data_IF_462280503027
#
_entry.id   IF_462280503027
#
_cell.length_a   1.000
_cell.length_b   1.000
_cell.length_c   1.000
_cell.angle_alpha   90.00
_cell.angle_beta   90.00
_cell.angle_gamma   90.00
#
_symmetry.space_group_name_H-M   'P 1'
#
loop_
_entity.id
_entity.type
_entity.pdbx_description
1 polymer ?
#
# COMPACT_ATOMS: atom_id res chain seq x y z
N UNK A 1 -23.68 8.82 27.38
CA UNK A 1 -22.25 8.45 26.86
C UNK A 1 -21.78 7.65 25.68
N UNK A 2 -21.07 8.29 24.99
CA UNK A 2 -20.54 7.70 23.83
C UNK A 2 -20.12 6.24 23.78
N UNK A 3 -19.70 5.27 23.38
CA UNK A 3 -19.02 5.22 21.87
C UNK A 3 -19.71 3.88 20.85
N UNK A 4 -20.72 4.09 20.12
CA UNK A 4 -21.03 2.94 19.03
C UNK A 4 -20.58 3.10 17.63
N UNK A 5 -19.04 2.94 17.47
CA UNK A 5 -19.07 3.23 16.25
C UNK A 5 -17.60 2.42 15.63
N UNK A 6 -17.44 1.68 14.87
CA UNK A 6 -17.02 0.84 13.82
C UNK A 6 -15.93 -0.37 14.43
N UNK A 7 -16.47 -1.36 14.03
CA UNK A 7 -15.73 -3.00 13.27
C UNK A 7 -14.85 -2.41 12.27
N UNK A 8 -13.85 -1.80 12.36
CA UNK A 8 -13.10 -2.29 10.93
C UNK A 8 -12.00 -3.04 11.39
N UNK A 9 -12.01 -4.12 10.61
CA UNK A 9 -11.16 -5.37 10.71
C UNK A 9 -9.96 -5.28 11.08
N UNK A 10 -9.65 -5.65 12.98
CA UNK A 10 -8.13 -5.70 13.38
C UNK A 10 -8.59 -7.66 12.45
N UNK A 11 -7.42 -7.39 11.93
CA UNK A 11 -6.77 -8.90 11.09
C UNK A 11 -5.66 -8.74 12.26
N UNK A 12 -6.27 -9.79 13.11
CA UNK A 12 -5.50 -10.71 13.97
C UNK A 12 -4.49 -11.22 13.26
N UNK A 13 -2.69 -11.02 13.33
CA UNK A 13 -1.88 -11.33 13.46
C UNK A 13 -1.43 -12.50 14.31
N UNK A 14 -1.93 -13.78 14.36
CA UNK A 14 -1.66 -14.89 15.46
C UNK A 14 -0.29 -15.51 14.97
N UNK A 15 0.65 -14.65 16.03
CA UNK A 15 1.79 -15.09 16.03
C UNK A 15 1.98 -16.72 16.19
N UNK A 16 2.58 -17.43 15.22
CA UNK A 16 2.93 -19.11 15.93
C UNK A 16 4.14 -19.59 15.09
N UNK A 17 5.48 -18.84 16.29
CA UNK A 17 6.59 -19.23 16.28
C UNK A 17 7.10 -20.86 16.31
N UNK A 18 7.52 -21.43 15.07
CA UNK A 18 8.74 -22.43 15.21
C UNK A 18 9.75 -22.38 14.05
N UNK A 19 10.74 -21.77 13.64
CA UNK A 19 11.87 -22.08 12.16
C UNK A 19 10.93 -21.62 11.24
N UNK A 20 10.81 -20.20 10.57
CA UNK A 20 10.17 -19.82 9.44
C UNK A 20 9.59 -18.61 9.84
N UNK A 21 9.57 -17.15 10.70
CA UNK A 21 9.15 -16.57 10.90
C UNK A 21 9.17 -15.37 9.77
N UNK A 22 8.21 -15.31 8.82
CA UNK A 22 8.01 -14.54 7.51
C UNK A 22 7.68 -13.22 8.60
N UNK A 23 8.40 -12.39 8.47
CA UNK A 23 8.17 -11.01 8.83
C UNK A 23 7.17 -10.53 8.19
N UNK A 24 5.80 -10.54 8.78
CA UNK A 24 4.60 -9.55 7.94
C UNK A 24 5.16 -8.57 7.76
N UNK A 25 5.51 -7.96 6.79
CA UNK A 25 5.50 -6.24 6.56
C UNK A 25 3.82 -6.31 6.60
N UNK A 26 4.07 -4.76 7.09
CA UNK A 26 2.58 -4.57 7.43
C UNK A 26 2.22 -3.60 5.35
N UNK A 27 2.59 -4.83 4.69
CA UNK A 27 2.00 -4.54 3.27
C UNK A 27 0.64 -3.66 2.90
N UNK A 28 0.52 -2.76 2.72
CA UNK A 28 -0.59 -1.67 1.91
C UNK A 28 -1.19 -2.34 1.01
N UNK A 29 -2.31 -2.03 1.10
CA UNK A 29 -2.96 -1.72 -0.58
C UNK A 29 -3.15 -0.12 -1.11
N UNK A 30 -3.33 -0.10 -2.07
CA UNK A 30 -3.85 1.27 -2.57
C UNK A 30 -4.94 1.91 -1.87
N UNK A 31 -5.75 0.86 -2.03
CA UNK A 31 -6.70 1.37 -0.77
C UNK A 31 -6.78 1.86 0.42
N UNK A 32 -6.37 1.33 1.32
CA UNK A 32 -5.45 1.76 2.49
C UNK A 32 -4.69 2.84 2.53
N UNK A 33 -3.81 2.68 1.79
CA UNK A 33 -2.95 4.11 1.82
C UNK A 33 -3.63 5.41 1.28
N UNK A 34 -4.20 5.60 0.30
CA UNK A 34 -5.73 6.21 0.22
C UNK A 34 -6.56 6.72 1.01
N UNK A 35 -7.28 5.50 1.86
CA UNK A 35 -7.80 6.18 2.82
C UNK A 35 -7.15 6.97 4.10
N UNK A 36 -6.24 6.03 4.63
CA UNK A 36 -4.96 6.37 5.52
C UNK A 36 -4.76 8.49 5.13
N UNK A 37 -4.52 8.52 4.65
CA UNK A 37 -4.09 9.65 4.16
C UNK A 37 -5.26 10.77 3.54
N UNK A 38 -5.91 10.26 2.99
CA UNK A 38 -7.58 11.23 3.06
C UNK A 38 -8.58 11.15 4.35
N UNK A 39 -8.68 10.36 5.56
CA UNK A 39 -9.36 10.05 6.46
C UNK A 39 -10.57 9.70 5.65
N UNK A 40 -10.67 9.35 4.40
CA UNK A 40 -12.04 8.21 4.21
C UNK A 40 -12.02 6.65 4.57
N UNK A 41 -12.90 6.04 4.70
CA UNK A 41 -13.11 4.61 4.81
C UNK A 41 -12.73 4.00 4.09
N UNK A 42 -12.02 2.88 3.62
CA UNK A 42 -11.70 1.83 2.59
C UNK A 42 -13.04 1.71 1.61
N UNK A 43 -13.96 1.42 2.30
CA UNK A 43 -15.60 1.37 1.49
C UNK A 43 -15.19 2.64 0.57
N UNK A 44 -15.44 3.81 0.85
CA UNK A 44 -15.47 4.90 0.12
C UNK A 44 -14.81 5.32 -0.69
N UNK A 45 -13.40 4.75 -0.63
CA UNK A 45 -12.15 5.07 -1.47
C UNK A 45 -12.85 3.97 -2.48
N UNK A 46 -13.01 3.07 -1.94
CA UNK A 46 -13.38 1.83 -3.48
C UNK A 46 -14.15 2.21 -4.13
N UNK A 47 -15.65 2.88 -3.13
CA UNK A 47 -16.51 3.56 -4.02
C UNK A 47 -16.43 4.39 -4.93
N UNK A 48 -14.98 5.37 -4.78
CA UNK A 48 -14.94 6.29 -5.73
C UNK A 48 -14.29 5.93 -6.82
N UNK A 49 -13.01 4.76 -6.30
CA UNK A 49 -12.65 4.01 -7.66
C UNK A 49 -13.90 2.89 -8.68
N UNK A 50 -14.74 2.24 -7.82
CA UNK A 50 -15.41 1.88 -8.70
C UNK A 50 -16.57 2.86 -9.50
N UNK A 51 -16.21 4.66 -9.38
CA UNK A 51 -17.07 5.32 -9.97
C UNK A 51 -16.13 5.98 -11.11
N UNK A 52 -14.57 5.15 -11.05
CA UNK A 52 -13.75 5.59 -12.01
C UNK A 52 -12.07 6.33 -11.63
N UNK A 53 -12.73 7.06 -10.41
CA UNK A 53 -11.51 7.42 -9.54
C UNK A 53 -10.28 6.54 -9.86
N UNK A 54 -8.97 7.09 -9.86
CA UNK A 54 -7.77 5.96 -9.01
C UNK A 54 -7.63 6.40 -7.60
N UNK A 55 -7.13 5.51 -6.45
CA UNK A 55 -6.38 5.83 -5.39
C UNK A 55 -5.61 7.14 -5.17
N UNK A 56 -4.69 7.39 -6.61
CA UNK A 56 -3.56 8.71 -6.77
C UNK A 56 -4.57 9.84 -6.79
N UNK A 57 -5.74 9.76 -7.82
CA UNK A 57 -6.76 10.94 -7.81
C UNK A 57 -7.60 11.23 -6.52
N UNK A 58 -7.84 10.14 -5.96
CA UNK A 58 -8.32 10.24 -4.46
C UNK A 58 -7.37 11.13 -3.29
N UNK A 59 -6.47 10.60 -3.58
CA UNK A 59 -5.13 11.33 -2.40
C UNK A 59 -4.77 12.60 -3.29
N UNK A 60 -4.63 12.98 -4.47
CA UNK A 60 -4.55 14.03 -5.15
C UNK A 60 -5.51 15.14 -4.36
N UNK A 61 -6.75 14.99 -4.31
CA UNK A 61 -8.02 15.37 -4.31
C UNK A 61 -7.86 15.90 -2.56
N UNK A 62 -7.04 15.77 -1.97
CA UNK A 62 -6.86 15.73 -0.62
C UNK A 62 -5.65 16.43 -0.33
N UNK A 63 -4.80 16.86 -1.36
CA UNK A 63 -3.94 17.31 -1.18
C UNK A 63 -2.61 16.82 -0.58
N UNK A 64 -2.95 15.04 -1.17
CA UNK A 64 -1.89 13.91 -0.46
C UNK A 64 -1.30 13.24 -1.50
N UNK A 65 -0.75 13.07 -2.72
CA UNK A 65 -0.64 12.79 -3.77
C UNK A 65 0.49 12.18 -4.22
N UNK A 66 1.82 13.34 -3.21
CA UNK A 66 3.21 13.09 -2.95
C UNK A 66 3.42 11.94 -1.98
N UNK A 67 2.70 12.54 -0.44
CA UNK A 67 2.69 11.24 -0.15
C UNK A 67 2.06 9.81 -0.40
N UNK A 68 0.91 9.70 -1.29
CA UNK A 68 0.62 8.66 -1.57
C UNK A 68 1.71 8.04 -2.33
N UNK A 69 2.26 8.67 -3.52
CA UNK A 69 3.58 8.33 -4.63
C UNK A 69 4.61 7.51 -3.93
N UNK A 70 5.12 8.57 -2.63
CA UNK A 70 6.36 7.93 -1.93
C UNK A 70 5.94 6.27 -1.05
N UNK A 71 4.15 6.81 -0.43
CA UNK A 71 4.29 5.17 0.32
C UNK A 71 4.14 3.79 -0.84
N UNK A 72 3.58 4.25 -2.11
CA UNK A 72 3.31 3.24 -2.83
C UNK A 72 4.66 2.63 -3.35
N UNK A 73 5.46 3.61 -3.62
CA UNK A 73 7.21 3.44 -3.42
C UNK A 73 7.74 2.65 -2.55
N UNK A 74 7.24 2.41 -1.42
CA UNK A 74 8.27 2.11 -0.44
C UNK A 74 7.71 0.66 0.17
N UNK A 75 6.37 0.57 -0.31
CA UNK A 75 5.63 -1.33 -0.20
C UNK A 75 6.06 -1.47 -1.34
N UNK A 76 6.19 -1.08 -2.78
CA UNK A 76 6.67 -1.69 -4.00
C UNK A 76 8.20 -2.28 -3.78
N UNK A 77 9.17 -1.45 -3.11
CA UNK A 77 10.65 -2.01 -2.51
C UNK A 77 10.51 -2.97 -1.40
N UNK A 78 9.29 -2.61 -0.29
CA UNK A 78 9.68 -3.90 0.65
C UNK A 78 9.50 -5.38 0.15
N UNK A 79 8.25 -5.55 -0.87
CA UNK A 79 7.58 -6.44 -1.47
C UNK A 79 8.58 -7.24 -2.31
N UNK A 80 9.74 -6.13 -3.20
CA UNK A 80 10.81 -6.50 -4.40
C UNK A 80 11.88 -7.12 -3.00
N UNK A 81 12.28 -6.18 -2.13
CA UNK A 81 13.48 -6.82 -0.65
C UNK A 81 13.29 -7.80 -0.77
N UNK A 82 11.51 -8.58 -0.17
CA UNK A 82 11.70 -9.86 0.28
C UNK A 82 11.53 -10.72 -1.01
N UNK A 83 11.58 -10.60 -1.96
CA UNK A 83 11.30 -11.41 -2.85
C UNK A 83 12.72 -11.60 -3.18
N UNK A 84 14.08 -10.56 -3.27
CA UNK A 84 14.98 -10.99 -3.21
C UNK A 84 15.98 -12.38 -2.31
N UNK A 85 15.30 -11.61 -1.14
CA UNK A 85 15.59 -12.33 0.04
C UNK A 85 15.17 -13.59 0.47
N UNK A 86 13.93 -13.86 -0.35
CA UNK A 86 13.56 -15.44 -0.71
C UNK A 86 13.56 -15.91 -1.87
N UNK A 87 14.87 -15.45 -2.92
CA UNK A 87 15.74 -16.28 -3.64
C UNK A 87 14.64 -16.18 -5.06
N UNK A 88 13.47 -15.68 -5.08
CA UNK A 88 13.17 -15.51 -6.25
C UNK A 88 12.99 -14.61 -6.89
N UNK A 89 13.49 -13.66 -6.79
CA UNK A 89 14.21 -12.48 -8.37
C UNK A 89 15.71 -12.28 -7.36
N UNK A 90 16.31 -11.63 -8.81
CA UNK A 90 17.64 -11.19 -8.02
C UNK A 90 17.76 -9.36 -7.76
N UNK A 91 19.00 -8.90 -7.14
CA UNK A 91 18.32 -7.51 -6.88
C UNK A 91 18.37 -6.43 -7.93
N UNK A 92 19.36 -6.69 -8.95
CA UNK A 92 19.22 -6.35 -10.14
C UNK A 92 17.84 -6.15 -11.17
N UNK A 93 17.05 -6.91 -10.38
CA UNK A 93 15.59 -7.42 -11.77
C UNK A 93 14.68 -6.76 -10.60
N UNK A 94 14.81 -7.28 -9.15
CA UNK A 94 14.23 -6.09 -8.04
C UNK A 94 14.51 -4.17 -8.70
N UNK A 95 15.73 -4.13 -8.28
CA UNK A 95 16.06 -2.91 -9.09
C UNK A 95 15.60 -1.83 -10.63
N UNK A 96 15.41 -3.19 -11.44
CA UNK A 96 14.96 -2.53 -13.06
C UNK A 96 13.22 -2.43 -12.65
N UNK A 97 12.38 -3.14 -12.02
CA UNK A 97 10.91 -2.84 -11.64
C UNK A 97 10.75 -1.47 -10.77
N UNK A 98 11.63 -1.47 -9.47
CA UNK A 98 11.74 0.08 -9.00
C UNK A 98 11.64 1.09 -9.81
N UNK A 99 12.59 1.12 -10.90
CA UNK A 99 12.75 2.38 -11.65
C UNK A 99 11.58 2.37 -12.41
N UNK A 100 11.27 1.40 -13.19
CA UNK A 100 9.95 1.01 -13.75
C UNK A 100 8.97 1.74 -13.25
N UNK A 101 8.67 1.24 -11.82
CA UNK A 101 7.77 2.04 -10.96
C UNK A 101 7.63 3.61 -10.89
N UNK A 102 9.19 3.78 -10.66
CA UNK A 102 8.71 5.48 -10.78
C UNK A 102 8.99 6.05 -11.82
N UNK A 103 8.97 5.69 -13.02
CA UNK A 103 8.92 6.29 -14.11
C UNK A 103 6.93 6.60 -13.94
N UNK A 104 6.47 5.63 -14.09
CA UNK A 104 4.92 5.20 -14.10
C UNK A 104 4.21 6.02 -12.76
N UNK A 105 4.83 6.45 -11.94
CA UNK A 105 4.20 7.14 -10.91
C UNK A 105 4.87 8.90 -10.96
N UNK A 106 5.62 8.94 -11.96
CA UNK A 106 6.13 10.07 -12.39
C UNK A 106 5.23 10.84 -13.56
N UNK A 107 4.60 9.86 -14.41
CA UNK A 107 4.44 10.39 -15.18
C UNK A 107 2.57 10.22 -15.11
N UNK A 108 2.11 10.05 -13.80
CA UNK A 108 0.96 10.17 -12.83
C UNK A 108 0.23 11.21 -12.78
N UNK A 109 -0.59 11.97 -13.41
CA UNK A 109 -1.26 13.17 -13.50
C UNK A 109 -1.38 13.85 -11.93
#
# INVERSE_FOLDING_TARGET
MNKFKKLLAATVITVLGVSGVVYAADFKTPAEISAALTGKSIAEVNQERSGGKTYGTIAKEAGKLDEFKAQMLEQKKAILDQRVKDGKMTQQQADQILASINTNLASFP
#
